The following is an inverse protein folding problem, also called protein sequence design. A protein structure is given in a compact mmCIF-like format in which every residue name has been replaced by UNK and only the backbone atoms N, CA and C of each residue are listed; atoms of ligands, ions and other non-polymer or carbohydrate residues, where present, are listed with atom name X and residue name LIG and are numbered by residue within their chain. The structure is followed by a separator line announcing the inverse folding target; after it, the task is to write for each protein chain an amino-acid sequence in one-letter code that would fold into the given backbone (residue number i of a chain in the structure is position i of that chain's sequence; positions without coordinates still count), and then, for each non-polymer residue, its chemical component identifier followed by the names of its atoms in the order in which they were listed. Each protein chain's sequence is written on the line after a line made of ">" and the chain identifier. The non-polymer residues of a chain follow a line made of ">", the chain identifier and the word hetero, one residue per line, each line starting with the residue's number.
data_IF_321126404743
#
_entry.id   IF_321126404743
#
_cell.length_a   1.000
_cell.length_b   1.000
_cell.length_c   1.000
_cell.angle_alpha   90.00
_cell.angle_beta   90.00
_cell.angle_gamma   90.00
#
_symmetry.space_group_name_H-M   'P 1'
#
loop_
_entity.id
_entity.type
_entity.pdbx_description
1 polymer ?
#
# COMPACT_ATOMS: atom_id res chain seq x y z
N UNK A 1 5.80 30.72 -5.75
CA UNK A 1 6.52 32.06 -5.05
C UNK A 1 7.10 32.86 -5.65
N UNK A 2 7.46 32.63 -6.81
CA UNK A 2 8.12 33.59 -7.87
C UNK A 2 6.77 34.20 -8.91
N UNK A 3 5.81 33.75 -8.90
CA UNK A 3 5.02 34.03 -9.42
C UNK A 3 3.96 35.21 -8.40
N UNK A 4 4.28 35.42 -7.47
CA UNK A 4 3.17 36.38 -6.56
C UNK A 4 3.58 37.42 -6.06
N UNK A 5 3.08 38.75 -6.08
CA UNK A 5 3.30 39.88 -5.98
C UNK A 5 4.25 39.90 -4.17
N UNK A 6 5.29 40.45 -4.52
CA UNK A 6 6.59 40.59 -3.38
C UNK A 6 5.49 41.03 -2.06
N UNK A 7 4.89 41.74 -2.05
CA UNK A 7 4.29 42.35 -0.53
C UNK A 7 3.85 41.31 0.01
N UNK A 8 2.67 40.35 -0.72
CA UNK A 8 2.18 39.19 0.10
C UNK A 8 2.68 38.27 -0.20
N UNK A 9 3.68 37.55 -0.64
CA UNK A 9 4.96 36.67 -0.50
C UNK A 9 5.64 37.12 0.94
N UNK A 10 5.83 37.95 1.14
CA UNK A 10 6.65 38.78 2.34
C UNK A 10 5.51 38.61 3.63
N UNK A 11 4.19 39.23 3.82
CA UNK A 11 3.36 39.02 4.56
C UNK A 11 3.02 37.18 5.37
N UNK A 12 3.12 36.67 4.23
CA UNK A 12 2.72 35.13 4.00
C UNK A 12 3.47 34.72 4.62
N UNK A 13 4.72 34.30 4.18
CA UNK A 13 5.83 34.18 5.04
C UNK A 13 6.25 34.28 5.89
N UNK A 14 6.23 35.34 6.25
CA UNK A 14 6.64 36.30 7.78
C UNK A 14 5.55 35.60 8.66
N UNK A 15 3.98 35.58 8.52
CA UNK A 15 3.17 35.03 9.37
C UNK A 15 3.55 33.71 10.26
N UNK A 16 4.10 32.61 8.50
CA UNK A 16 3.94 31.41 8.89
C UNK A 16 4.95 30.89 9.73
N UNK A 17 6.22 31.98 9.69
CA UNK A 17 7.45 31.69 11.08
C UNK A 17 7.16 32.37 12.57
N UNK A 18 6.18 33.28 12.19
CA UNK A 18 5.91 34.40 13.11
C UNK A 18 4.67 33.13 14.51
N UNK A 19 3.45 32.55 13.63
CA UNK A 19 2.83 31.91 14.02
C UNK A 19 3.09 30.35 14.55
N UNK A 20 4.46 29.91 13.52
CA UNK A 20 5.33 28.59 14.60
C UNK A 20 5.43 28.57 15.45
N UNK A 21 6.57 30.31 15.82
CA UNK A 21 6.95 30.44 16.78
C UNK A 21 6.36 30.39 18.25
N UNK A 22 5.29 31.22 18.03
CA UNK A 22 4.10 31.26 19.51
C UNK A 22 3.70 29.91 19.40
N UNK A 23 3.15 29.15 18.46
CA UNK A 23 2.77 27.56 18.56
C UNK A 23 3.93 26.57 19.14
N UNK A 24 4.91 26.90 18.87
CA UNK A 24 5.90 26.26 19.67
C UNK A 24 6.26 26.28 21.14
N UNK A 25 5.79 27.74 21.38
CA UNK A 25 6.32 27.80 23.44
C UNK A 25 5.46 26.87 24.00
N UNK A 26 3.97 27.05 23.28
CA UNK A 26 2.72 25.80 23.85
C UNK A 26 2.62 24.72 23.66
N UNK A 27 3.42 24.18 22.81
CA UNK A 27 2.92 22.87 22.38
C UNK A 27 4.34 22.27 23.40
N UNK A 28 5.70 23.13 23.16
CA UNK A 28 6.54 22.25 24.42
C UNK A 28 6.73 21.97 25.63
N UNK A 29 5.54 22.80 25.91
CA UNK A 29 4.94 22.73 27.47
C UNK A 29 4.31 21.71 27.44
N UNK A 30 2.90 21.59 26.62
CA UNK A 30 2.39 20.31 26.67
C UNK A 30 3.15 18.79 26.21
N UNK A 31 3.92 18.80 25.76
CA UNK A 31 5.27 17.62 25.20
C UNK A 31 5.65 17.18 26.44
N UNK A 32 6.27 18.75 27.41
CA UNK A 32 6.41 18.23 28.43
C UNK A 32 6.11 17.23 29.69
N UNK A 33 4.63 18.60 29.36
CA UNK A 33 4.02 17.60 30.50
C UNK A 33 3.49 16.39 30.49
N UNK A 34 3.22 15.92 29.31
CA UNK A 34 2.88 14.72 28.48
C UNK A 34 4.11 13.75 29.04
N UNK A 35 5.84 14.28 29.12
CA UNK A 35 6.76 12.98 29.14
C UNK A 35 7.28 12.96 27.99
N UNK A 36 6.73 13.50 26.84
CA UNK A 36 6.70 12.83 25.53
C UNK A 36 7.65 13.84 24.73
N UNK A 37 8.63 14.75 25.42
CA UNK A 37 9.39 15.64 24.88
C UNK A 37 10.64 14.74 24.06
N UNK A 38 11.44 13.87 25.16
CA UNK A 38 12.49 12.63 24.73
C UNK A 38 12.03 11.67 23.46
N UNK A 39 10.70 11.66 23.41
CA UNK A 39 10.82 10.56 22.63
C UNK A 39 10.25 11.59 20.80
N UNK A 40 9.50 12.62 21.05
CA UNK A 40 9.49 14.03 20.22
C UNK A 40 10.89 14.35 19.48
N UNK A 41 11.90 14.52 20.46
CA UNK A 41 13.07 14.64 19.57
C UNK A 41 13.89 13.52 19.15
N UNK A 42 13.97 12.89 20.24
CA UNK A 42 15.14 11.38 19.48
C UNK A 42 14.72 10.49 19.23
N UNK A 43 13.54 10.39 18.74
CA UNK A 43 12.62 9.93 17.75
C UNK A 43 12.13 10.56 16.76
N UNK A 44 11.52 11.53 16.66
CA UNK A 44 10.87 12.04 15.46
C UNK A 44 11.47 13.07 14.89
N UNK A 45 12.70 13.67 15.69
CA UNK A 45 13.00 14.77 14.83
C UNK A 45 14.28 14.39 14.28
N UNK A 46 14.54 13.19 15.04
CA UNK A 46 16.61 12.47 14.69
C UNK A 46 15.87 12.01 13.38
N UNK A 47 14.47 11.78 13.48
CA UNK A 47 14.05 10.41 11.90
C UNK A 47 13.66 11.59 11.02
N UNK A 48 13.67 13.18 10.74
CA UNK A 48 13.45 14.00 10.12
C UNK A 48 14.83 13.75 8.74
N UNK A 49 15.64 14.20 9.10
CA UNK A 49 17.07 14.63 7.87
C UNK A 49 16.89 13.00 7.80
N UNK A 50 17.01 11.76 7.87
CA UNK A 50 17.03 10.43 7.13
C UNK A 50 15.97 10.35 6.68
N UNK A 51 14.09 10.83 6.57
CA UNK A 51 13.45 10.78 5.84
C UNK A 51 13.90 11.43 4.71
N UNK A 52 14.36 12.91 4.89
CA UNK A 52 14.39 13.71 3.89
C UNK A 52 15.74 13.19 3.10
N UNK A 53 16.95 12.80 3.28
CA UNK A 53 17.58 12.23 2.22
C UNK A 53 16.91 11.02 1.95
N UNK A 54 16.17 10.04 2.37
CA UNK A 54 15.41 8.82 1.69
C UNK A 54 14.75 9.40 0.44
N UNK A 55 13.81 10.67 0.39
CA UNK A 55 13.48 11.28 -0.01
C UNK A 55 13.96 11.73 -1.71
N UNK A 56 15.23 12.26 -1.12
CA UNK A 56 15.97 12.91 -2.11
C UNK A 56 17.14 11.84 -3.05
N UNK A 57 17.16 10.87 -1.90
CA UNK A 57 17.69 9.80 -3.01
C UNK A 57 16.76 9.10 -3.85
N UNK A 58 15.30 9.08 -3.38
CA UNK A 58 14.06 8.64 -4.49
C UNK A 58 15.04 7.02 -4.81
N UNK A 59 13.91 6.29 -5.63
CA UNK A 59 13.87 4.74 -6.02
C UNK A 59 13.87 4.74 -7.46
N UNK A 60 15.31 3.97 -8.01
CA UNK A 60 14.63 3.83 -9.57
C UNK A 60 14.13 2.44 -9.60
N UNK A 61 13.17 2.95 -11.37
CA UNK A 61 11.98 1.79 -11.17
C UNK A 61 12.22 1.93 -12.89
N UNK A 62 12.41 0.61 -13.80
CA UNK A 62 12.22 0.63 -14.64
C UNK A 62 11.39 0.50 -15.63
N UNK A 63 11.17 1.80 -16.17
CA UNK A 63 9.96 2.57 -17.08
C UNK A 63 9.29 1.67 -17.91
N UNK A 64 10.41 0.71 -18.81
CA UNK A 64 10.12 0.27 -20.26
C UNK A 64 9.56 -0.88 -19.79
N UNK A 65 10.00 -1.49 -18.72
CA UNK A 65 9.47 -2.62 -17.96
C UNK A 65 8.22 -2.94 -17.61
N UNK A 66 7.60 -1.66 -16.51
CA UNK A 66 6.30 -1.39 -16.20
C UNK A 66 5.52 -1.25 -17.79
N UNK A 67 6.12 -0.25 -18.78
CA UNK A 67 5.03 0.00 -19.72
C UNK A 67 4.55 -0.97 -20.60
N UNK A 68 5.59 -2.07 -21.01
CA UNK A 68 5.43 -3.38 -21.53
C UNK A 68 4.47 -3.84 -20.65
N UNK A 69 4.75 -4.41 -19.72
CA UNK A 69 4.04 -5.35 -18.87
C UNK A 69 2.42 -4.56 -18.58
N UNK A 70 2.17 -3.14 -18.50
CA UNK A 70 0.97 -2.83 -18.92
C UNK A 70 0.09 -3.10 -20.56
N UNK A 71 0.93 -2.86 -21.04
CA UNK A 71 0.49 -3.20 -22.32
C UNK A 71 -0.08 -4.58 -22.48
N UNK A 72 1.15 -5.98 -22.39
CA UNK A 72 0.32 -6.98 -21.81
C UNK A 72 -0.62 -7.56 -21.21
N UNK A 73 -1.00 -6.58 -19.91
CA UNK A 73 -2.15 -6.67 -19.45
C UNK A 73 -3.58 -6.52 -19.60
N UNK A 74 -3.51 -4.99 -20.46
CA UNK A 74 -4.08 -4.63 -21.27
C UNK A 74 -5.15 -5.35 -22.61
N UNK A 75 -4.41 -6.24 -22.63
CA UNK A 75 -4.44 -7.35 -23.88
C UNK A 75 -5.62 -8.37 -23.72
N UNK A 76 -4.95 -8.69 -22.11
CA UNK A 76 -5.51 -10.03 -21.21
C UNK A 76 -6.97 -9.14 -20.45
N UNK A 77 -6.94 -8.22 -20.15
CA UNK A 77 -8.44 -7.67 -19.50
C UNK A 77 -9.28 -7.57 -21.12
N UNK A 78 -8.97 -7.12 -22.15
CA UNK A 78 -9.77 -7.19 -23.16
C UNK A 78 -10.50 -8.34 -23.21
N UNK A 79 -9.31 -9.04 -23.64
CA UNK A 79 -10.23 -11.01 -23.82
C UNK A 79 -11.29 -11.12 -22.51
N UNK A 80 -10.35 -10.65 -21.28
CA UNK A 80 -11.25 -11.54 -20.30
C UNK A 80 -12.42 -10.54 -20.11
N UNK A 81 -12.67 -9.04 -20.45
CA UNK A 81 -14.29 -8.29 -20.81
C UNK A 81 -15.22 -8.90 -21.48
N UNK A 82 -14.47 -9.31 -23.02
CA UNK A 82 -14.95 -9.88 -24.15
C UNK A 82 -15.67 -11.21 -23.67
N UNK A 83 -14.74 -12.35 -22.78
CA UNK A 83 -15.50 -13.47 -22.39
C UNK A 83 -16.76 -13.11 -20.98
N UNK A 84 -16.35 -12.26 -20.39
CA UNK A 84 -17.53 -12.05 -19.05
C UNK A 84 -18.79 -11.28 -19.41
N UNK A 85 -18.58 -10.39 -20.78
CA UNK A 85 -19.69 -9.72 -21.32
C UNK A 85 -20.78 -10.81 -22.20
N UNK A 86 -19.97 -11.90 -23.04
CA UNK A 86 -20.58 -12.80 -23.44
C UNK A 86 -20.97 -13.86 -22.62
N UNK A 87 -20.67 -14.16 -21.39
CA UNK A 87 -21.36 -15.45 -20.92
C UNK A 87 -22.42 -14.54 -19.86
N UNK A 88 -22.26 -13.23 -19.24
CA UNK A 88 -23.54 -12.64 -18.94
C UNK A 88 -24.87 -12.05 -19.80
N UNK A 89 -24.56 -11.98 -20.78
CA UNK A 89 -25.44 -11.86 -22.10
C UNK A 89 -25.75 -10.25 -22.16
N UNK A 90 -24.94 -9.52 -21.83
CA UNK A 90 -25.23 -8.41 -22.17
C UNK A 90 -23.59 -7.65 -21.35
N UNK A 91 -23.93 -5.95 -21.79
CA UNK A 91 -22.81 -5.15 -21.72
C UNK A 91 -23.00 -4.37 -20.47
N UNK A 92 -21.94 -4.19 -19.66
CA UNK A 92 -22.03 -3.76 -18.01
C UNK A 92 -20.79 -3.60 -18.18
N UNK A 93 -20.64 -2.73 -16.92
CA UNK A 93 -18.89 -1.92 -16.03
C UNK A 93 -18.71 -2.85 -15.47
N UNK A 94 -17.81 -3.67 -15.74
CA UNK A 94 -17.17 -4.99 -14.67
C UNK A 94 -16.57 -4.49 -13.44
N UNK A 95 -16.36 -3.07 -13.68
CA UNK A 95 -15.84 -2.55 -12.12
C UNK A 95 -17.09 -1.66 -11.17
N UNK A 96 -17.99 -1.76 -12.09
CA UNK A 96 -19.31 -1.35 -10.04
C UNK A 96 -20.23 -2.98 -10.36
N UNK A 97 -19.87 -2.93 -8.78
CA UNK A 97 -19.63 -3.80 -7.89
C UNK A 97 -21.77 -4.48 -7.76
N UNK A 98 -22.51 -2.69 -7.75
CA UNK A 98 -23.63 -3.02 -8.18
C UNK A 98 -24.44 -3.95 -9.75
N UNK A 99 -23.71 -3.49 -10.79
CA UNK A 99 -24.53 -3.72 -12.17
C UNK A 99 -23.76 -5.14 -11.79
N UNK A 100 -22.75 -5.47 -11.62
CA UNK A 100 -22.01 -6.94 -11.35
C UNK A 100 -23.08 -7.60 -10.31
N UNK A 101 -23.34 -7.42 -9.10
CA UNK A 101 -24.23 -7.97 -8.42
C UNK A 101 -25.51 -8.41 -9.12
N UNK A 102 -26.26 -7.20 -9.49
CA UNK A 102 -27.67 -7.54 -9.99
C UNK A 102 -27.36 -8.91 -11.58
N UNK A 103 -25.94 -9.07 -11.91
CA UNK A 103 -25.97 -9.83 -13.33
C UNK A 103 -26.02 -11.32 -12.51
N UNK A 104 -24.92 -11.63 -11.34
CA UNK A 104 -24.98 -12.75 -10.41
C UNK A 104 -25.91 -13.34 -9.62
N UNK A 105 -26.73 -12.36 -9.15
CA UNK A 105 -28.09 -12.47 -8.08
C UNK A 105 -29.38 -12.57 -9.11
N UNK A 106 -29.54 -11.47 -9.66
CA UNK A 106 -30.93 -11.38 -10.62
C UNK A 106 -31.18 -11.96 -11.84
N UNK A 107 -30.10 -12.16 -12.72
CA UNK A 107 -29.68 -12.98 -14.53
C UNK A 107 -29.65 -13.99 -14.06
N UNK A 108 -28.19 -14.92 -13.12
CA UNK A 108 -27.22 -15.91 -12.90
C UNK A 108 -28.42 -16.25 -11.87
N UNK A 109 -29.18 -15.57 -11.26
CA UNK A 109 -29.92 -16.81 -9.88
C UNK A 109 -28.90 -17.22 -9.00
N UNK A 110 -27.59 -16.92 -9.11
CA UNK A 110 -26.65 -17.31 -8.28
C UNK A 110 -27.29 -17.55 -6.67
N UNK A 111 -26.46 -18.52 -5.82
CA UNK A 111 -27.28 -17.97 -4.09
C UNK A 111 -26.46 -17.47 -3.49
N UNK A 112 -27.26 -16.68 -2.59
CA UNK A 112 -26.86 -15.63 -2.04
C UNK A 112 -26.56 -16.14 -0.61
N UNK A 113 -24.67 -15.89 -0.55
CA UNK A 113 -24.13 -16.80 0.94
C UNK A 113 -24.89 -16.06 2.30
N UNK A 114 -24.22 -14.84 1.87
CA UNK A 114 -24.62 -13.73 2.83
C UNK A 114 -25.21 -12.55 2.96
N UNK A 115 -25.07 -11.62 1.80
CA UNK A 115 -25.37 -11.02 1.28
C UNK A 115 -25.58 -10.93 -0.38
N UNK A 116 -25.96 -9.75 -1.07
CA UNK A 116 -25.52 -9.35 -2.32
C UNK A 116 -24.00 -8.74 -3.15
N UNK A 117 -23.36 -9.61 -2.24
CA UNK A 117 -22.32 -9.22 -1.88
C UNK A 117 -21.12 -9.43 -3.16
N UNK A 118 -20.13 -8.88 -3.71
CA UNK A 118 -19.19 -9.19 -4.79
C UNK A 118 -17.92 -9.07 -4.11
N UNK A 119 -17.59 -9.52 -2.89
CA UNK A 119 -16.61 -9.35 -2.34
C UNK A 119 -15.63 -10.81 -3.05
N UNK A 120 -14.18 -10.59 -2.56
CA UNK A 120 -13.24 -11.68 -3.01
C UNK A 120 -13.65 -13.08 -2.61
N UNK A 121 -14.22 -12.78 -1.45
CA UNK A 121 -14.18 -14.25 -0.64
C UNK A 121 -15.65 -14.97 -0.71
N UNK A 122 -16.85 -13.95 -1.56
CA UNK A 122 -17.75 -14.55 -1.70
C UNK A 122 -18.04 -15.00 -3.09
N UNK A 123 -17.43 -14.57 -4.17
CA UNK A 123 -16.79 -14.49 -5.66
C UNK A 123 -16.45 -15.84 -5.72
N UNK A 124 -15.28 -16.21 -4.41
CA UNK A 124 -14.61 -17.51 -4.61
C UNK A 124 -15.27 -18.87 -4.21
N UNK A 125 -16.30 -18.70 -3.56
CA UNK A 125 -17.29 -19.90 -3.07
C UNK A 125 -18.37 -19.96 -4.67
N UNK A 126 -18.82 -18.61 -5.38
CA UNK A 126 -19.50 -18.46 -5.97
C UNK A 126 -19.27 -19.61 -7.34
N UNK A 127 -18.11 -19.22 -7.73
CA UNK A 127 -17.54 -20.80 -8.54
C UNK A 127 -17.57 -21.87 -8.48
N UNK A 128 -18.28 -22.52 -7.89
CA UNK A 128 -18.59 -23.92 -7.86
C UNK A 128 -19.97 -23.54 -8.64
N UNK A 129 -20.96 -22.69 -8.56
CA UNK A 129 -22.11 -22.32 -9.12
C UNK A 129 -21.85 -22.06 -10.63
N UNK A 130 -20.97 -21.24 -11.10
CA UNK A 130 -20.93 -20.63 -12.40
C UNK A 130 -19.09 -20.04 -12.62
N UNK A 131 -18.87 -20.48 -13.82
CA UNK A 131 -17.36 -19.88 -14.30
C UNK A 131 -17.04 -18.13 -14.30
N UNK A 132 -17.94 -17.81 -14.29
CA UNK A 132 -18.01 -15.91 -14.87
C UNK A 132 -17.53 -15.48 -13.31
N UNK A 133 -18.10 -15.53 -12.38
CA UNK A 133 -17.32 -15.32 -10.89
C UNK A 133 -15.90 -15.86 -11.24
N UNK A 134 -15.09 -16.86 -11.44
CA UNK A 134 -13.80 -16.86 -11.55
C UNK A 134 -13.10 -15.78 -12.00
N UNK A 135 -14.06 -15.62 -14.21
CA UNK A 135 -13.35 -14.77 -14.80
C UNK A 135 -13.34 -13.50 -14.18
N UNK A 136 -14.18 -12.90 -13.25
CA UNK A 136 -14.39 -11.72 -12.44
C UNK A 136 -13.48 -11.53 -11.29
N UNK A 137 -13.20 -12.48 -10.98
CA UNK A 137 -11.70 -12.56 -10.01
C UNK A 137 -10.27 -12.28 -10.48
N UNK A 138 -10.32 -12.82 -11.98
CA UNK A 138 -9.03 -12.97 -12.87
C UNK A 138 -8.83 -11.32 -13.27
N UNK A 139 -10.31 -10.96 -13.39
CA UNK A 139 -10.41 -9.41 -14.25
C UNK A 139 -9.78 -8.25 -13.13
N UNK A 140 -10.56 -8.43 -11.77
CA UNK A 140 -10.37 -7.42 -11.27
C UNK A 140 -8.77 -7.41 -10.65
N UNK A 141 -8.34 -8.65 -9.97
CA UNK A 141 -6.75 -8.72 -9.98
C UNK A 141 -5.96 -8.09 -10.91
N UNK A 142 -6.03 -8.29 -12.48
CA UNK A 142 -5.66 -7.51 -13.46
C UNK A 142 -5.83 -5.74 -13.52
N UNK A 143 -6.99 -5.68 -12.94
CA UNK A 143 -7.29 -4.78 -13.55
C UNK A 143 -6.75 -3.81 -12.13
N UNK A 144 -6.63 -4.06 -10.93
CA UNK A 144 -5.75 -3.53 -9.72
C UNK A 144 -4.11 -3.26 -9.78
N UNK A 145 -4.11 -4.53 -10.35
CA UNK A 145 -1.90 -4.66 -10.84
C UNK A 145 -1.96 -3.43 -12.06
N UNK A 146 -2.70 -3.23 -12.98
CA UNK A 146 -2.11 -2.27 -13.98
C UNK A 146 -2.97 -0.37 -13.62
N UNK A 147 -4.02 -0.83 -13.01
CA UNK A 147 -4.57 0.70 -12.98
C UNK A 147 -3.97 1.33 -11.44
N UNK A 148 -3.60 0.35 -10.20
CA UNK A 148 -3.14 0.65 -9.59
C UNK A 148 -1.17 0.83 -9.15
N UNK A 149 -1.14 0.21 -10.21
CA UNK A 149 0.46 -0.15 -9.99
C UNK A 149 1.30 0.44 -11.53
N UNK A 150 0.73 -0.68 -12.40
CA UNK A 150 1.55 -0.48 -13.53
C UNK A 150 1.39 0.88 -14.57
N UNK A 151 0.07 1.54 -14.25
CA UNK A 151 0.02 2.44 -15.37
C UNK A 151 0.27 4.01 -14.14
N UNK A 152 0.50 4.31 -12.91
CA UNK A 152 0.45 5.68 -12.48
C UNK A 152 2.28 5.29 -11.95
N UNK A 153 2.98 3.95 -11.99
CA UNK A 153 4.40 4.45 -11.47
C UNK A 153 4.92 5.44 -12.46
N UNK A 154 4.71 4.61 -14.05
CA UNK A 154 5.78 5.69 -14.77
C UNK A 154 5.88 6.90 -14.79
N UNK A 155 4.51 7.39 -14.58
CA UNK A 155 3.90 8.69 -14.71
C UNK A 155 5.00 9.48 -13.23
N UNK A 156 4.94 9.05 -12.12
CA UNK A 156 5.69 9.80 -11.00
C UNK A 156 7.37 9.28 -11.11
N UNK A 157 7.80 8.83 -12.39
CA UNK A 157 9.14 9.19 -12.16
C UNK A 157 9.98 10.41 -13.09
N UNK A 158 10.87 11.28 -11.73
CA UNK A 158 11.09 12.57 -11.87
C UNK A 158 12.09 12.83 -13.43
N UNK A 159 12.07 13.37 -13.86
CA UNK A 159 12.44 13.56 -15.63
C UNK A 159 14.37 13.80 -15.47
N UNK A 160 14.65 14.49 -14.37
CA UNK A 160 15.89 14.91 -14.05
C UNK A 160 16.75 13.75 -13.14
N UNK A 161 16.23 12.61 -12.50
CA UNK A 161 16.92 12.03 -11.53
C UNK A 161 16.76 10.79 -12.64
N UNK A 162 15.56 10.22 -13.30
CA UNK A 162 15.25 9.23 -13.87
C UNK A 162 14.97 8.31 -12.45
N UNK A 163 14.28 8.96 -11.30
CA UNK A 163 13.65 8.23 -10.11
C UNK A 163 12.62 8.58 -9.26
N UNK A 164 11.99 7.73 -8.77
CA UNK A 164 10.93 8.05 -7.97
C UNK A 164 10.99 8.32 -6.85
N UNK A 165 10.35 9.94 -6.27
CA UNK A 165 10.94 10.94 -5.34
C UNK A 165 9.28 10.42 -4.59
N UNK A 166 8.65 9.29 -3.31
CA UNK A 166 7.67 9.19 -2.37
C UNK A 166 7.73 10.20 -1.53
N UNK A 167 6.72 10.76 -1.22
CA UNK A 167 6.47 11.56 0.05
C UNK A 167 6.72 10.49 1.06
N UNK A 168 7.29 10.81 2.34
CA UNK A 168 6.73 9.93 3.83
C UNK A 168 6.08 11.17 4.39
N UNK A 169 5.46 10.41 5.42
CA UNK A 169 4.23 10.98 5.74
C UNK A 169 4.12 10.76 7.26
N UNK A 170 4.87 11.86 8.52
CA UNK A 170 5.30 11.13 9.89
C UNK A 170 4.04 11.44 10.80
N UNK A 171 3.38 12.81 9.93
CA UNK A 171 2.21 12.26 11.04
C UNK A 171 0.83 12.22 10.90
N UNK A 172 0.68 11.61 10.00
CA UNK A 172 -0.42 10.97 8.98
C UNK A 172 -1.56 9.58 10.21
N UNK A 173 -0.86 8.91 10.90
CA UNK A 173 -1.35 7.79 11.18
C UNK A 173 -1.73 7.84 12.71
N UNK A 174 -2.47 7.31 13.20
CA UNK A 174 -3.19 7.09 14.68
C UNK A 174 -1.79 6.38 15.09
N UNK A 175 -1.16 5.37 14.97
CA UNK A 175 -0.69 4.46 15.27
C UNK A 175 0.88 4.63 15.38
N UNK A 176 1.57 6.16 15.06
CA UNK A 176 3.05 6.58 14.67
C UNK A 176 3.54 5.69 13.39
N UNK A 177 2.97 4.98 12.73
CA UNK A 177 3.90 4.47 11.79
C UNK A 177 3.49 5.18 10.45
N UNK A 178 4.85 5.65 9.60
CA UNK A 178 4.76 6.14 8.25
C UNK A 178 3.63 6.05 7.30
N UNK A 179 3.71 6.77 6.96
CA UNK A 179 2.75 6.00 5.51
C UNK A 179 3.47 6.90 4.24
N UNK A 180 3.24 6.20 3.12
CA UNK A 180 3.98 7.00 1.99
C UNK A 180 2.50 7.66 1.06
N UNK A 181 3.12 8.23 -0.15
CA UNK A 181 2.26 9.03 -0.75
C UNK A 181 3.38 9.01 -2.43
N UNK A 182 2.24 9.07 -3.68
CA UNK A 182 2.78 9.41 -4.90
C UNK A 182 4.26 8.95 -5.16
N UNK A 183 4.34 7.37 -5.48
CA UNK A 183 3.20 6.61 -5.13
C UNK A 183 3.46 5.89 -4.19
N UNK A 184 2.40 5.40 -3.20
CA UNK A 184 2.65 4.33 -2.28
C UNK A 184 3.17 3.42 -2.58
N UNK A 185 4.67 3.15 -2.01
CA UNK A 185 5.01 1.78 -1.98
C UNK A 185 4.80 0.97 -1.05
N UNK A 186 4.48 1.44 0.03
CA UNK A 186 3.76 0.43 1.34
C UNK A 186 2.84 -0.26 1.04
N UNK A 187 1.84 -0.33 -0.28
CA UNK A 187 1.00 -0.69 -0.04
C UNK A 187 1.45 -2.44 -1.54
N UNK A 188 2.66 -2.18 -1.78
CA UNK A 188 2.75 -2.82 -3.07
C UNK A 188 2.17 -4.47 -2.56
N UNK A 189 1.71 -5.08 -3.31
CA UNK A 189 1.75 -6.67 -2.11
C UNK A 189 2.94 -7.54 -2.50
N UNK A 190 3.07 -7.99 -1.32
CA UNK A 190 4.68 -8.76 -1.51
C UNK A 190 4.56 -10.22 -1.63
N UNK A 191 3.17 -11.04 -1.60
CA UNK A 191 3.14 -12.47 -1.09
C UNK A 191 2.34 -12.89 -2.79
N UNK A 192 1.68 -11.95 -3.99
CA UNK A 192 1.28 -12.18 -4.79
C UNK A 192 1.88 -11.84 -5.47
N UNK A 193 1.72 -12.73 -6.56
CA UNK A 193 2.26 -12.91 -7.99
C UNK A 193 2.29 -11.14 -8.77
N UNK A 194 1.44 -10.62 -8.48
CA UNK A 194 0.95 -9.56 -9.17
C UNK A 194 2.01 -8.10 -8.34
N UNK A 195 1.76 -8.02 -6.87
CA UNK A 195 3.00 -7.76 -6.23
C UNK A 195 5.12 -8.03 -6.59
N UNK A 196 4.84 -9.24 -7.36
CA UNK A 196 6.15 -9.66 -7.23
C UNK A 196 6.29 -9.03 -8.74
N UNK A 197 5.38 -9.00 -9.74
CA UNK A 197 5.47 -8.25 -10.91
C UNK A 197 6.11 -6.65 -10.84
N UNK A 198 5.42 -6.29 -10.40
CA UNK A 198 5.34 -4.74 -9.78
C UNK A 198 7.00 -4.28 -9.19
N UNK A 199 7.38 -5.35 -8.67
CA UNK A 199 8.99 -5.27 -7.38
C UNK A 199 9.70 -5.83 -8.74
N UNK A 200 9.70 -6.33 -9.57
CA UNK A 200 10.79 -6.78 -10.65
C UNK A 200 11.09 -5.25 -11.32
N UNK A 201 10.33 -4.39 -11.40
CA UNK A 201 10.28 -2.85 -12.05
C UNK A 201 11.64 -2.19 -11.11
N UNK A 202 10.94 -2.69 -10.03
CA UNK A 202 12.47 -1.99 -8.31
C UNK A 202 13.50 -2.92 -9.00
N UNK A 203 14.58 -1.85 -9.63
CA UNK A 203 15.86 -2.22 -9.60
C UNK A 203 17.50 -1.60 -9.00
N UNK A 204 18.45 -1.57 -8.77
CA UNK A 204 19.41 -1.20 -8.81
C UNK A 204 19.37 -0.36 -10.38
N UNK A 205 20.32 1.07 -10.23
CA UNK A 205 20.32 1.82 -11.23
C UNK A 205 21.16 1.29 -12.34
N UNK A 206 22.54 1.28 -11.58
CA UNK A 206 23.51 0.22 -12.56
C UNK A 206 23.51 -0.99 -11.99
N UNK A 207 24.68 -1.90 -12.50
CA UNK A 207 25.13 -3.17 -12.29
C UNK A 207 26.35 -3.01 -11.37
N UNK A 208 26.49 -2.09 -10.90
CA UNK A 208 27.27 -1.92 -10.16
C UNK A 208 26.89 -2.15 -8.59
N UNK A 209 25.76 -1.84 -8.44
CA UNK A 209 24.79 -1.90 -6.85
C UNK A 209 23.91 -3.12 -6.94
N UNK A 210 23.38 -3.33 -6.00
CA UNK A 210 22.25 -4.27 -5.40
C UNK A 210 21.33 -3.89 -4.68
N UNK A 211 19.98 -4.26 -5.02
CA UNK A 211 19.24 -3.91 -3.54
C UNK A 211 19.11 -5.00 -2.32
N UNK A 212 19.66 -4.11 -1.38
CA UNK A 212 19.42 -5.09 -0.25
C UNK A 212 18.07 -5.02 0.47
N UNK A 213 17.30 -5.97 1.03
CA UNK A 213 16.18 -6.03 2.00
C UNK A 213 16.45 -6.26 3.56
N UNK A 214 16.32 -5.51 4.57
CA UNK A 214 16.11 -5.78 5.80
C UNK A 214 14.66 -5.35 6.17
N UNK A 215 14.32 -6.71 6.82
CA UNK A 215 12.85 -6.70 7.56
C UNK A 215 12.86 -7.60 8.79
N UNK A 216 12.06 -7.02 9.27
CA UNK A 216 11.90 -7.27 10.90
C UNK A 216 11.30 -8.60 11.01
N UNK A 217 11.16 -9.96 11.19
CA UNK A 217 10.84 -11.08 11.31
C UNK A 217 10.01 -10.90 12.33
N UNK A 218 8.85 -10.72 11.91
CA UNK A 218 7.19 -10.49 13.10
C UNK A 218 7.63 -9.88 14.15
N UNK A 219 7.90 -8.70 14.00
CA UNK A 219 8.12 -7.04 15.01
C UNK A 219 6.73 -7.21 16.05
N UNK A 220 5.53 -6.89 15.74
CA UNK A 220 4.73 -6.95 16.45
C UNK A 220 4.33 -8.21 17.07
N UNK A 221 4.44 -9.59 16.71
CA UNK A 221 4.50 -10.61 17.72
C UNK A 221 5.19 -10.77 18.64
N UNK A 222 6.42 -10.33 18.71
CA UNK A 222 8.07 -10.58 19.06
C UNK A 222 6.97 -8.93 20.71
N UNK A 223 6.50 -7.94 20.14
CA UNK A 223 6.39 -6.86 20.85
C UNK A 223 4.78 -7.61 22.05
N UNK A 224 4.27 -8.46 20.93
CA UNK A 224 2.90 -9.15 21.88
C UNK A 224 3.45 -9.77 22.94
N UNK A 225 4.63 -10.76 22.79
CA UNK A 225 5.00 -11.96 23.39
C UNK A 225 5.93 -10.91 25.00
N UNK A 226 6.29 -9.55 24.38
CA UNK A 226 7.20 -9.25 25.39
C UNK A 226 6.32 -8.32 26.15
N UNK A 227 5.03 -7.61 25.83
CA UNK A 227 4.41 -7.42 26.85
C UNK A 227 3.27 -8.05 27.42
N UNK A 228 2.72 -9.09 26.81
CA UNK A 228 1.77 -10.42 27.54
C UNK A 228 2.77 -10.81 28.63
N UNK A 229 4.02 -11.34 28.32
CA UNK A 229 4.93 -11.92 29.59
C UNK A 229 4.04 -13.56 29.30
N UNK A 230 3.90 -13.92 27.96
CA UNK A 230 3.44 -15.57 27.56
C UNK A 230 4.82 -16.28 27.28
N UNK A 231 5.05 -17.11 28.29
CA UNK A 231 6.32 -17.72 28.51
C UNK A 231 6.06 -18.47 27.41
N UNK A 232 5.41 -19.36 26.80
CA UNK A 232 4.92 -20.10 25.94
C UNK A 232 5.42 -19.42 24.79
N UNK A 233 4.73 -18.05 24.12
CA UNK A 233 4.43 -17.49 23.06
C UNK A 233 5.99 -17.18 22.92
N UNK A 234 7.00 -16.61 23.81
CA UNK A 234 8.41 -16.25 23.83
C UNK A 234 9.36 -17.37 23.69
N UNK A 235 9.18 -18.68 24.35
CA UNK A 235 9.73 -19.53 23.72
C UNK A 235 9.55 -19.54 22.14
N UNK A 236 8.25 -19.89 21.70
CA UNK A 236 8.00 -20.41 20.71
C UNK A 236 9.16 -19.19 19.36
N UNK A 237 8.85 -17.74 19.53
CA UNK A 237 9.57 -17.14 18.91
C UNK A 237 10.99 -16.94 19.00
N UNK A 238 11.77 -17.27 20.31
CA UNK A 238 13.21 -17.44 20.24
C UNK A 238 13.71 -18.74 19.70
N UNK A 239 12.83 -20.02 19.84
CA UNK A 239 12.92 -21.18 18.58
C UNK A 239 12.99 -21.50 17.69
N UNK A 240 12.49 -20.04 16.90
CA UNK A 240 12.10 -20.31 15.70
C UNK A 240 11.34 -20.92 15.32
N UNK A 241 10.72 -21.13 15.99
CA UNK A 241 8.95 -22.40 15.26
C UNK A 241 7.93 -21.17 14.61
N UNK A 242 7.72 -22.03 13.71
CA UNK A 242 6.57 -21.11 12.88
C UNK A 242 5.22 -20.51 13.51
N UNK A 243 5.21 -19.51 14.11
CA UNK A 243 4.09 -19.26 15.07
C UNK A 243 2.69 -19.52 14.50
N UNK A 244 2.40 -19.55 13.11
CA UNK A 244 1.08 -19.41 12.91
C UNK A 244 0.89 -21.05 13.14
N UNK A 245 1.55 -22.41 13.13
CA UNK A 245 1.83 -23.25 13.57
C UNK A 245 1.42 -23.98 14.92
N UNK A 246 2.30 -22.52 16.21
CA UNK A 246 1.70 -23.21 17.36
C UNK A 246 0.92 -22.20 17.70
N UNK A 247 0.60 -21.18 17.58
CA UNK A 247 -0.94 -20.46 17.91
C UNK A 247 -1.86 -21.99 17.41
N UNK A 248 -2.45 -22.06 16.07
CA UNK A 248 -3.23 -23.18 15.62
C UNK A 248 -3.18 -24.64 16.28
N UNK A 249 -1.93 -25.57 17.17
CA UNK A 249 -1.47 -25.66 18.37
C UNK A 249 -2.40 -25.77 19.23
N UNK A 250 -2.25 -24.63 19.86
CA UNK A 250 -2.82 -23.96 21.05
C UNK A 250 -4.55 -23.46 20.83
N UNK A 251 -4.84 -23.57 19.77
CA UNK A 251 -6.17 -23.65 19.56
C UNK A 251 -6.46 -24.67 19.09
N UNK A 252 -6.02 -25.47 19.40
CA UNK A 252 -6.74 -27.38 19.04
C UNK A 252 -6.68 -28.05 21.01
N UNK A 253 -5.92 -27.28 21.66
CA UNK A 253 -5.88 -27.80 22.95
C UNK A 253 -6.70 -27.04 23.87
#
# INVERSE_FOLDING_TARGET
>A
MDQVALADITFYAAEDADVVIELTDIFLKELKKQELYSYFKDIEIDLLPVLIDMQFHGIFVDRNYLLSRSEEIGIKLDALEKSIIKLAGKEFNLNSSQQLAEILFDQLNLPMIKKRSTAEAILTKLKEYHELPSLILGYRKLFKLKNTYLDPIPNNINEITNRVHSSFNQTMTATGRLSTSTPNFQNIPIRTEDGKEVRKAIKAQSDDYQILSADYSQIELRVMAHLSKDEALTKALNSGEDIHTFTAKMSLM
#
